data_IF_300471463648
#
_entry.id   IF_300471463648
#
_cell.length_a   1.000
_cell.length_b   1.000
_cell.length_c   1.000
_cell.angle_alpha   90.00
_cell.angle_beta   90.00
_cell.angle_gamma   90.00
#
_symmetry.space_group_name_H-M   'P 1'
#
loop_
_entity.id
_entity.type
_entity.pdbx_description
1 polymer ?
#
# COMPACT_ATOMS: atom_id res chain seq x y z
N UNK A 1 -21.55 -16.73 3.81
CA UNK A 1 -21.09 -15.29 3.76
C UNK A 1 -22.27 -14.62 4.19
N UNK A 2 -22.54 -13.80 4.58
CA UNK A 2 -23.89 -12.79 4.80
C UNK A 2 -23.96 -11.95 3.96
N UNK A 3 -25.32 -11.76 4.45
CA UNK A 3 -25.95 -10.74 3.00
C UNK A 3 -24.86 -9.11 3.31
N UNK A 4 -24.92 -8.81 4.86
CA UNK A 4 -23.57 -7.14 4.43
C UNK A 4 -22.79 -7.81 4.06
N UNK A 5 -21.82 -8.79 4.08
CA UNK A 5 -20.58 -9.17 3.62
C UNK A 5 -20.88 -9.30 2.08
N UNK A 6 -21.71 -9.94 1.67
CA UNK A 6 -21.82 -9.92 0.02
C UNK A 6 -21.99 -8.20 -0.54
N UNK A 7 -22.67 -7.61 0.67
CA UNK A 7 -22.98 -6.10 -0.19
C UNK A 7 -21.52 -5.19 -0.08
N UNK A 8 -20.57 -5.47 1.12
CA UNK A 8 -19.63 -4.60 1.03
C UNK A 8 -18.51 -5.18 0.23
N UNK A 9 -18.57 -6.97 -0.18
CA UNK A 9 -17.87 -6.80 -0.91
C UNK A 9 -17.71 -6.35 -2.61
N UNK A 10 -18.99 -6.53 -3.27
CA UNK A 10 -19.30 -5.98 -4.12
C UNK A 10 -19.10 -4.88 -4.49
N UNK A 11 -19.51 -3.92 -3.36
CA UNK A 11 -19.23 -2.20 -3.50
C UNK A 11 -17.83 -1.72 -3.30
N UNK A 12 -17.16 -3.16 -2.68
CA UNK A 12 -15.74 -2.66 -2.48
C UNK A 12 -15.09 -2.38 -3.89
N UNK A 13 -15.74 -3.74 -4.97
CA UNK A 13 -15.14 -3.78 -6.06
C UNK A 13 -15.90 -3.05 -6.88
N UNK A 14 -16.56 -2.37 -7.24
CA UNK A 14 -17.35 -1.50 -7.46
C UNK A 14 -16.42 0.07 -7.45
N UNK A 15 -16.35 0.23 -6.31
CA UNK A 15 -15.50 1.22 -5.41
C UNK A 15 -14.10 1.37 -6.11
N UNK A 16 -13.58 0.26 -6.04
CA UNK A 16 -12.03 0.15 -6.91
C UNK A 16 -11.86 0.30 -8.12
N UNK A 17 -13.02 -0.19 -9.29
CA UNK A 17 -13.15 -0.69 -10.35
C UNK A 17 -13.14 1.28 -10.92
N UNK A 18 -14.58 1.47 -10.65
CA UNK A 18 -15.30 2.88 -10.86
C UNK A 18 -15.15 3.83 -9.98
N UNK A 19 -14.81 4.32 -9.00
CA UNK A 19 -14.72 4.62 -8.21
C UNK A 19 -15.84 5.24 -7.24
N UNK A 20 -15.66 5.90 -6.48
CA UNK A 20 -17.00 6.19 -5.66
C UNK A 20 -18.00 7.33 -6.09
N UNK A 21 -17.40 8.11 -7.01
CA UNK A 21 -18.50 9.15 -7.51
C UNK A 21 -19.53 8.49 -8.35
N UNK A 22 -18.74 7.54 -9.10
CA UNK A 22 -19.46 6.96 -10.39
C UNK A 22 -20.44 5.90 -9.74
N UNK A 23 -20.33 5.30 -8.94
CA UNK A 23 -21.19 3.79 -8.68
C UNK A 23 -22.18 3.84 -7.77
N UNK A 24 -23.57 4.12 -7.91
CA UNK A 24 -24.56 4.34 -7.46
C UNK A 24 -25.11 3.42 -6.68
N UNK A 25 -26.14 3.31 -5.41
CA UNK A 25 -26.87 2.55 -4.80
C UNK A 25 -27.46 1.38 -5.36
N UNK A 26 -28.07 1.76 -6.52
CA UNK A 26 -28.78 1.38 -7.74
C UNK A 26 -28.22 0.17 -8.34
N UNK A 27 -26.53 0.50 -8.78
CA UNK A 27 -25.98 -0.20 -9.19
C UNK A 27 -25.71 -1.16 -8.23
N UNK A 28 -24.92 -1.13 -7.39
CA UNK A 28 -24.61 -1.68 -6.16
C UNK A 28 -26.13 -3.18 -6.19
N UNK A 29 -27.25 -2.56 -6.07
CA UNK A 29 -28.37 -3.50 -5.46
C UNK A 29 -28.67 -4.06 -6.98
N UNK A 30 -28.04 -3.98 -7.85
CA UNK A 30 -28.56 -4.68 -9.33
C UNK A 30 -27.16 -5.84 -9.72
N UNK A 31 -26.37 -5.33 -9.40
CA UNK A 31 -25.29 -6.12 -9.04
C UNK A 31 -25.19 -7.74 -8.16
N UNK A 32 -25.72 -7.20 -6.76
CA UNK A 32 -26.09 -7.75 -5.91
C UNK A 32 -27.78 -8.96 -6.31
N UNK A 33 -28.57 -8.57 -7.51
CA UNK A 33 -29.59 -9.18 -7.83
C UNK A 33 -30.87 -8.85 -6.39
N UNK A 34 -30.74 -7.89 -5.68
CA UNK A 34 -31.19 -7.46 -4.80
C UNK A 34 -32.02 -6.25 -4.94
N UNK A 35 -33.52 -5.92 -4.13
CA UNK A 35 -33.69 -4.39 -4.28
C UNK A 35 -33.18 -3.44 -3.33
N UNK A 36 -33.32 -2.18 -3.35
CA UNK A 36 -32.94 -1.07 -3.22
C UNK A 36 -33.63 -0.73 -1.81
N UNK A 37 -34.72 -1.61 -1.60
CA UNK A 37 -35.29 -1.31 -0.05
C UNK A 37 -34.27 -2.25 0.71
N UNK A 38 -34.32 -3.45 0.37
CA UNK A 38 -33.33 -4.71 0.80
C UNK A 38 -31.86 -4.20 1.32
N UNK A 39 -31.29 -3.35 0.10
CA UNK A 39 -29.94 -3.05 0.37
C UNK A 39 -30.36 -1.65 1.58
N UNK A 40 -30.96 -0.55 1.70
CA UNK A 40 -30.85 0.32 2.22
C UNK A 40 -31.34 -0.14 3.91
N UNK A 41 -32.39 -1.45 4.10
CA UNK A 41 -32.50 -2.13 5.14
C UNK A 41 -31.17 -2.69 5.96
N UNK A 42 -30.26 -3.15 4.79
CA UNK A 42 -29.31 -4.05 5.47
C UNK A 42 -28.05 -2.60 6.14
N UNK A 43 -28.21 -1.29 5.07
CA UNK A 43 -27.24 -0.46 5.39
C UNK A 43 -27.84 0.49 5.62
N UNK A 44 -27.58 1.54 6.56
CA UNK A 44 -28.12 2.80 6.89
C UNK A 44 -28.18 4.20 5.89
N UNK A 45 -26.97 3.70 5.41
CA UNK A 45 -26.92 5.23 4.46
C UNK A 45 -25.29 4.90 3.49
N UNK A 46 -25.44 5.37 2.58
CA UNK A 46 -24.34 5.44 1.68
C UNK A 46 -22.74 5.65 1.55
N UNK A 47 -22.68 6.54 2.65
CA UNK A 47 -21.58 7.04 3.94
C UNK A 47 -21.17 5.91 4.66
N UNK A 48 -21.95 5.45 5.53
CA UNK A 48 -21.92 3.84 5.60
C UNK A 48 -21.11 2.66 5.10
N UNK A 49 -21.66 2.60 4.24
CA UNK A 49 -20.99 1.50 3.19
C UNK A 49 -19.71 2.01 2.56
N UNK A 50 -19.25 3.27 2.17
CA UNK A 50 -18.36 3.39 1.95
C UNK A 50 -17.67 3.35 3.08
N UNK A 51 -17.47 3.86 4.44
CA UNK A 51 -16.50 3.23 5.52
C UNK A 51 -16.42 1.81 6.06
N UNK A 52 -17.44 1.02 5.85
CA UNK A 52 -17.41 -0.19 5.18
C UNK A 52 -16.30 -0.71 4.57
N UNK A 53 -16.33 -0.02 3.49
CA UNK A 53 -15.83 -0.66 1.90
C UNK A 53 -14.20 -0.05 2.19
N UNK A 54 -13.88 0.90 2.27
CA UNK A 54 -12.76 1.71 3.05
C UNK A 54 -11.97 0.64 3.93
N UNK A 55 -12.90 0.55 5.38
CA UNK A 55 -12.31 -0.81 6.60
C UNK A 55 -11.85 -1.72 6.12
N UNK A 56 -12.65 -2.60 4.86
CA UNK A 56 -12.51 -4.03 4.34
C UNK A 56 -11.07 -3.84 3.53
N UNK A 57 -11.05 -2.71 2.67
CA UNK A 57 -10.19 -2.88 1.76
C UNK A 57 -8.77 -2.27 2.85
N UNK A 58 -8.59 -1.54 3.64
CA UNK A 58 -7.27 -1.65 4.11
C UNK A 58 -6.92 -2.81 5.69
N UNK A 59 -7.89 -3.54 5.79
CA UNK A 59 -7.99 -4.83 6.23
C UNK A 59 -7.26 -5.92 5.26
N UNK A 60 -7.88 -6.04 3.87
CA UNK A 60 -7.16 -6.67 3.36
C UNK A 60 -6.06 -6.54 2.89
N UNK A 61 -5.77 -5.41 2.31
CA UNK A 61 -4.26 -4.72 2.01
C UNK A 61 -3.18 -5.19 3.49
N UNK A 62 -3.74 -4.98 4.89
CA UNK A 62 -2.72 -5.74 5.71
C UNK A 62 -2.52 -6.87 5.94
N UNK A 63 -3.45 -7.68 5.92
CA UNK A 63 -3.26 -9.02 5.77
C UNK A 63 -2.07 -9.56 4.32
N UNK A 64 -2.32 -9.06 3.29
CA UNK A 64 -1.37 -9.37 2.26
C UNK A 64 0.06 -8.82 2.86
N UNK A 65 0.35 -7.87 3.17
CA UNK A 65 1.29 -7.02 3.66
C UNK A 65 1.82 -8.15 5.07
N UNK A 66 1.13 -8.64 5.83
CA UNK A 66 1.79 -9.52 6.94
C UNK A 66 1.95 -10.96 6.36
N UNK A 67 1.25 -11.44 5.47
CA UNK A 67 1.96 -12.61 4.45
C UNK A 67 2.99 -12.23 4.13
N UNK A 68 3.76 -11.06 3.55
CA UNK A 68 4.52 -10.96 2.84
C UNK A 68 6.02 -10.80 4.18
N UNK A 69 5.28 -10.28 5.12
CA UNK A 69 6.51 -9.92 6.19
C UNK A 69 6.78 -11.06 6.85
N UNK A 70 5.33 -11.98 7.19
CA UNK A 70 6.04 -13.39 7.49
C UNK A 70 6.57 -14.97 6.46
N UNK A 71 6.73 -14.47 4.72
CA UNK A 71 7.59 -15.66 4.15
C UNK A 71 8.85 -15.11 4.13
N UNK A 72 9.21 -16.52 4.20
CA UNK A 72 11.07 -16.66 4.10
C UNK A 72 11.49 -16.10 3.10
N UNK A 73 12.68 -15.17 3.15
CA UNK A 73 13.10 -14.50 2.43
C UNK A 73 14.78 -15.05 2.03
N UNK A 74 15.57 -14.98 1.10
CA UNK A 74 17.06 -15.25 0.87
C UNK A 74 17.40 -13.57 1.08
N UNK A 75 16.49 -12.82 1.25
CA UNK A 75 17.09 -11.34 0.82
C UNK A 75 16.22 -10.10 1.07
N UNK A 76 16.64 -9.08 2.08
CA UNK A 76 16.33 -8.42 2.64
C UNK A 76 15.41 -7.32 1.87
N UNK A 77 16.22 -7.09 0.96
CA UNK A 77 15.57 -6.01 -0.79
C UNK A 77 14.62 -6.86 -1.40
N UNK A 78 14.88 -8.23 -1.43
CA UNK A 78 14.03 -8.79 -2.04
C UNK A 78 12.28 -8.77 -0.81
N UNK A 79 12.45 -8.85 -0.09
CA UNK A 79 11.05 -8.46 1.04
C UNK A 79 10.79 -7.30 0.37
N UNK A 80 11.71 -6.18 1.30
CA UNK A 80 11.55 -4.52 0.60
C UNK A 80 10.42 -4.70 -0.77
N UNK A 81 11.29 -5.08 -1.31
CA UNK A 81 11.03 -4.92 -3.53
C UNK A 81 9.31 -5.08 -3.33
N UNK A 82 9.16 -6.73 -2.92
CA UNK A 82 7.61 -7.68 -2.38
C UNK A 82 6.60 -6.32 -1.88
N UNK A 83 6.87 -5.83 -0.73
CA UNK A 83 5.85 -4.82 0.02
C UNK A 83 5.38 -3.95 -1.32
N UNK A 84 6.97 -3.23 -1.85
CA UNK A 84 6.42 -2.22 -2.77
C UNK A 84 6.07 -2.34 -4.09
N UNK A 85 5.83 -3.86 -4.03
CA UNK A 85 5.39 -3.91 -5.42
C UNK A 85 3.75 -4.52 -5.23
N UNK A 86 3.73 -4.62 -4.22
CA UNK A 86 2.10 -4.92 -3.14
C UNK A 86 1.44 -3.46 -3.35
N UNK A 87 2.06 -2.43 -2.84
CA UNK A 87 1.66 -1.17 -3.32
C UNK A 87 1.55 -0.55 -3.79
N UNK A 88 2.20 -0.78 -5.15
CA UNK A 88 2.15 -0.23 -6.38
C UNK A 88 1.18 -1.03 -7.09
N UNK A 89 0.90 -2.29 -7.05
CA UNK A 89 -0.56 -2.83 -7.42
C UNK A 89 -1.87 -2.44 -7.06
N UNK A 90 -1.60 -2.50 -5.60
CA UNK A 90 -2.88 -1.57 -5.07
C UNK A 90 -3.09 -0.11 -5.91
N UNK A 91 -2.34 0.70 -5.47
CA UNK A 91 -2.31 1.86 -6.17
C UNK A 91 -2.90 1.99 -7.34
N UNK A 92 -2.49 1.11 -8.55
CA UNK A 92 -2.38 1.04 -9.98
C UNK A 92 -4.09 0.40 -9.99
N UNK A 93 -4.83 -0.31 -9.59
CA UNK A 93 -5.40 -0.96 -9.87
C UNK A 93 -6.99 -0.42 -8.79
N UNK A 94 -6.59 0.41 -8.00
CA UNK A 94 -7.48 0.98 -7.25
C UNK A 94 -8.27 2.08 -7.72
N UNK A 95 -9.34 2.82 -8.35
CA UNK A 95 -9.43 4.45 -8.65
C UNK A 95 -9.17 5.24 -7.64
N UNK A 96 -8.80 6.64 -8.21
CA UNK A 96 -8.36 7.72 -7.62
C UNK A 96 -9.30 8.38 -6.77
N UNK A 97 -10.73 8.25 -6.67
CA UNK A 97 -11.34 8.81 -5.61
C UNK A 97 -11.89 7.36 -4.63
N UNK A 98 -11.63 6.48 -5.03
CA UNK A 98 -11.55 5.15 -3.51
C UNK A 98 -10.56 5.28 -2.94
N UNK A 99 -9.13 5.84 -3.68
CA UNK A 99 -7.97 6.21 -2.72
C UNK A 99 -8.03 7.65 -1.99
N UNK A 100 -8.24 8.35 -2.26
CA UNK A 100 -8.44 9.53 -1.63
C UNK A 100 -9.57 9.46 -0.41
N UNK A 101 -10.85 8.64 -0.39
CA UNK A 101 -11.57 8.34 0.75
C UNK A 101 -10.91 7.13 1.60
N UNK A 102 -10.37 6.26 1.32
CA UNK A 102 -9.19 5.69 1.83
C UNK A 102 -8.42 6.06 3.31
N UNK A 103 -7.61 7.26 2.33
CA UNK A 103 -6.68 8.27 3.13
C UNK A 103 -7.43 9.18 4.36
N UNK A 104 -8.58 9.58 3.68
CA UNK A 104 -9.30 10.13 4.47
C UNK A 104 -9.76 9.42 5.96
N UNK A 105 -10.28 8.36 5.59
CA UNK A 105 -10.86 7.20 6.59
C UNK A 105 -9.56 7.46 7.40
N UNK A 106 -8.48 6.58 7.15
CA UNK A 106 -7.46 6.16 7.61
C UNK A 106 -6.86 7.44 8.96
N UNK A 107 -6.97 8.60 8.08
CA UNK A 107 -6.88 9.89 9.04
C UNK A 107 -7.38 9.69 10.27
N UNK A 108 -8.87 9.27 10.22
CA UNK A 108 -9.63 9.23 11.58
C UNK A 108 -9.25 8.24 12.44
N UNK A 109 -9.09 7.45 12.26
CA UNK A 109 -8.61 5.96 12.70
C UNK A 109 -7.10 5.86 13.39
N UNK A 110 -6.42 6.28 12.47
CA UNK A 110 -4.71 6.72 12.91
C UNK A 110 -3.94 7.54 14.21
N UNK A 111 -5.29 8.29 14.52
CA UNK A 111 -4.62 9.25 15.35
C UNK A 111 -4.09 8.83 16.88
N UNK A 112 -3.76 7.59 16.91
CA UNK A 112 -3.31 7.22 18.11
C UNK A 112 -2.14 5.83 17.98
N UNK A 113 -2.46 4.73 17.29
CA UNK A 113 -1.86 3.62 17.44
C UNK A 113 -0.89 3.17 15.80
N UNK A 114 -1.08 3.55 14.95
CA UNK A 114 -0.85 3.12 13.43
C UNK A 114 0.43 4.01 12.30
N UNK A 115 1.06 5.32 13.26
CA UNK A 115 2.07 6.43 13.00
C UNK A 115 3.52 5.08 12.61
N UNK A 116 3.50 4.70 14.30
CA UNK A 116 4.94 4.35 14.56
C UNK A 116 5.31 3.01 14.45
N UNK A 117 3.86 2.26 13.89
CA UNK A 117 4.16 0.74 13.40
C UNK A 117 5.02 0.25 11.83
N UNK A 118 4.16 1.33 10.85
CA UNK A 118 5.12 1.36 9.69
C UNK A 118 6.65 2.07 9.66
N UNK A 119 6.72 2.79 10.62
CA UNK A 119 8.18 3.53 10.61
C UNK A 119 9.17 2.17 11.77
N UNK A 120 8.34 1.61 12.79
CA UNK A 120 8.97 0.23 13.43
C UNK A 120 9.58 -0.49 12.27
N UNK A 121 8.22 -0.69 11.38
CA UNK A 121 8.42 -2.26 10.88
C UNK A 121 9.98 -1.99 9.60
N UNK A 122 9.72 -1.01 8.88
CA UNK A 122 10.65 -0.27 7.99
C UNK A 122 12.25 -0.46 8.20
N UNK A 123 12.31 0.33 9.89
CA UNK A 123 13.61 0.50 10.46
C UNK A 123 14.25 -1.08 10.48
N UNK A 124 13.03 -1.73 11.06
CA UNK A 124 13.36 -3.26 11.41
C UNK A 124 14.20 -4.05 10.35
N UNK A 125 13.58 -4.20 9.24
CA UNK A 125 14.43 -4.38 7.67
C UNK A 125 14.92 -3.67 7.16
N UNK A 126 15.27 -2.77 7.38
CA UNK A 126 16.96 -1.48 7.00
C UNK A 126 17.38 -2.58 8.35
N UNK A 127 17.80 -2.89 9.44
CA UNK A 127 18.34 -3.43 10.72
C UNK A 127 18.69 -4.75 10.41
N UNK A 128 17.74 -5.55 9.23
CA UNK A 128 18.09 -7.04 9.06
C UNK A 128 19.40 -6.54 8.08
N UNK A 129 19.09 -5.76 6.74
CA UNK A 129 19.93 -5.91 6.04
C UNK A 129 21.22 -5.16 5.74
N UNK A 130 21.44 -4.69 7.14
CA UNK A 130 22.47 -4.31 7.08
C UNK A 130 23.52 -5.47 7.99
N UNK A 131 22.89 -6.94 8.44
CA UNK A 131 23.90 -7.90 8.96
C UNK A 131 23.70 -8.75 7.74
N UNK A 132 25.07 -9.18 7.71
CA UNK A 132 25.46 -10.39 6.87
C UNK A 132 24.67 -12.04 7.24
N UNK A 133 24.27 -11.99 6.18
CA UNK A 133 23.35 -13.25 6.08
C UNK A 133 23.91 -14.62 5.33
N UNK A 134 23.62 -16.09 5.56
CA UNK A 134 24.00 -17.04 4.82
C UNK A 134 25.36 -16.81 4.32
N UNK A 135 26.88 -16.19 4.55
CA UNK A 135 27.74 -16.24 3.92
C UNK A 135 27.65 -14.81 3.05
N UNK A 136 26.65 -14.43 3.09
CA UNK A 136 26.92 -12.97 1.82
C UNK A 136 27.33 -11.74 3.09
N UNK A 137 27.74 -11.26 2.04
CA UNK A 137 27.79 -9.53 2.88
C UNK A 137 26.49 -8.73 3.13
N UNK A 138 26.31 -7.52 3.68
CA UNK A 138 25.33 -7.05 4.29
C UNK A 138 24.43 -6.47 2.57
N UNK A 139 23.40 -6.30 2.83
CA UNK A 139 22.93 -5.97 1.58
C UNK A 139 22.52 -4.25 1.68
N UNK A 140 22.08 -3.92 2.86
CA UNK A 140 22.25 -2.46 3.12
C UNK A 140 23.54 -2.26 4.05
N UNK A 141 24.00 -0.48 3.39
CA UNK A 141 25.18 -0.51 4.03
C UNK A 141 25.36 0.03 5.65
N UNK A 142 25.97 -0.92 6.44
CA UNK A 142 26.04 -0.96 8.16
C UNK A 142 26.25 0.37 8.53
N UNK A 143 26.97 1.45 7.38
CA UNK A 143 27.78 2.50 8.37
C UNK A 143 26.25 3.77 8.41
N UNK A 144 25.03 3.28 7.97
CA UNK A 144 24.16 4.37 7.89
C UNK A 144 22.92 3.91 8.68
N UNK A 145 22.51 4.86 9.47
CA UNK A 145 21.52 5.01 10.76
C UNK A 145 20.32 4.19 10.56
N UNK A 146 19.71 3.37 10.68
CA UNK A 146 18.75 2.88 10.25
C UNK A 146 17.02 3.87 10.35
N UNK A 147 17.12 4.03 11.88
CA UNK A 147 16.26 5.38 11.54
C UNK A 147 16.16 6.20 11.40
N UNK A 148 17.31 7.32 10.92
CA UNK A 148 17.64 7.78 9.94
C UNK A 148 16.84 7.44 8.61
N UNK A 149 17.36 6.77 8.05
CA UNK A 149 16.86 6.26 7.29
C UNK A 149 15.59 5.89 6.51
N UNK A 150 14.79 5.36 8.42
CA UNK A 150 13.48 5.39 7.65
C UNK A 150 12.28 6.82 7.67
N UNK A 151 13.35 7.42 8.84
CA UNK A 151 12.43 8.95 9.20
C UNK A 151 12.56 9.59 7.38
N UNK A 152 13.57 9.42 7.05
CA UNK A 152 13.39 10.20 5.35
C UNK A 152 12.56 9.49 4.59
N UNK A 153 12.84 8.25 4.45
CA UNK A 153 11.85 7.71 3.61
C UNK A 153 10.05 7.56 3.86
N UNK A 154 10.05 8.01 4.78
CA UNK A 154 8.57 7.85 5.35
C UNK A 154 8.28 10.02 4.81
N UNK A 155 9.11 10.39 5.43
CA UNK A 155 8.72 12.13 5.49
C UNK A 155 8.94 12.09 3.53
N UNK A 156 9.24 11.24 2.85
CA UNK A 156 9.34 11.46 1.16
C UNK A 156 8.25 11.15 0.75
N UNK A 157 7.47 10.04 1.26
CA UNK A 157 6.02 9.68 0.97
C UNK A 157 5.17 10.56 1.03
N UNK A 158 4.77 11.07 2.91
CA UNK A 158 4.45 12.14 2.71
C UNK A 158 4.42 13.60 2.09
N UNK A 159 5.53 13.75 1.60
CA UNK A 159 5.67 14.67 1.11
C UNK A 159 5.05 14.70 -0.63
N UNK A 160 5.42 13.24 -1.48
CA UNK A 160 4.85 13.29 -2.40
C UNK A 160 3.39 12.99 -2.34
N UNK A 161 2.58 12.87 -1.68
CA UNK A 161 1.22 12.44 -1.34
C UNK A 161 0.47 13.96 -0.88
N UNK A 162 1.41 14.70 -0.14
CA UNK A 162 0.84 16.07 0.41
C UNK A 162 1.12 17.61 -0.27
N UNK A 163 2.32 17.50 -0.80
CA UNK A 163 3.33 18.63 -1.29
C UNK A 163 2.94 19.11 -2.70
N UNK A 164 2.20 20.47 -3.01
CA UNK A 164 1.89 20.71 -4.38
C UNK A 164 2.90 20.60 -5.15
N UNK A 165 3.83 20.51 -5.25
CA UNK A 165 4.85 20.64 -5.67
C UNK A 165 5.21 19.17 -6.51
N UNK A 166 3.89 18.20 -6.31
CA UNK A 166 3.87 16.65 -6.73
C UNK A 166 2.55 17.11 -7.27
N UNK A 167 2.63 18.14 -8.01
CA UNK A 167 1.31 18.16 -8.86
C UNK A 167 0.73 17.08 -10.23
N UNK A 168 0.28 16.11 -9.65
CA UNK A 168 -0.60 14.44 -10.61
C UNK A 168 -0.94 14.77 -11.47
N UNK A 169 -1.61 15.95 -11.82
CA UNK A 169 -2.33 16.46 -13.11
C UNK A 169 -1.18 16.38 -13.78
N UNK A 170 -0.07 16.50 -14.17
CA UNK A 170 1.39 16.74 -14.88
C UNK A 170 2.17 15.90 -14.87
N UNK A 171 2.20 14.70 -13.75
CA UNK A 171 2.99 13.95 -13.41
C UNK A 171 2.09 12.19 -13.51
N UNK A 172 2.78 11.49 -13.73
CA UNK A 172 2.68 10.28 -13.11
C UNK A 172 2.99 9.78 -11.45
N UNK A 173 1.76 9.88 -10.56
CA UNK A 173 1.88 9.27 -9.32
C UNK A 173 3.08 7.69 -9.18
N UNK A 174 2.83 7.23 -10.03
CA UNK A 174 3.07 5.92 -10.16
C UNK A 174 5.12 6.47 -10.61
N UNK A 175 5.31 6.65 -11.64
CA UNK A 175 6.50 7.19 -11.83
C UNK A 175 7.23 8.12 -11.09
N UNK A 176 6.60 8.82 -10.55
CA UNK A 176 7.63 9.67 -9.39
C UNK A 176 7.73 8.69 -7.98
N UNK A 177 6.27 7.86 -7.71
CA UNK A 177 6.96 6.96 -6.75
C UNK A 177 8.06 5.94 -6.90
N UNK A 178 7.77 4.98 -8.05
CA UNK A 178 8.66 4.80 -8.76
C UNK A 178 10.35 5.22 -8.80
N UNK A 179 10.47 6.12 -8.85
CA UNK A 179 11.92 6.88 -9.40
C UNK A 179 12.36 7.16 -7.61
N UNK A 180 11.39 7.83 -6.86
CA UNK A 180 11.70 7.92 -5.65
C UNK A 180 11.97 7.22 -4.67
N UNK A 181 11.42 5.88 -4.99
CA UNK A 181 11.98 4.75 -4.29
C UNK A 181 13.09 4.02 -4.41
N UNK A 182 13.53 4.04 -5.93
CA UNK A 182 14.60 3.39 -6.80
C UNK A 182 15.79 4.05 -6.48
N UNK A 183 15.85 5.44 -6.12
CA UNK A 183 16.77 6.28 -5.93
C UNK A 183 17.11 6.28 -4.16
N UNK A 184 16.45 6.14 -3.37
CA UNK A 184 16.24 5.97 -2.08
C UNK A 184 16.78 4.36 -1.62
N UNK A 185 16.26 3.28 -2.61
CA UNK A 185 16.60 1.67 -2.45
C UNK A 185 18.50 1.78 -2.62
N UNK A 186 18.87 1.66 -3.83
CA UNK A 186 20.29 1.88 -4.53
C UNK A 186 20.97 3.24 -3.92
N UNK A 187 20.53 4.00 -3.17
CA UNK A 187 22.03 4.89 -2.38
C UNK A 187 22.23 4.57 -0.61
N UNK A 188 21.10 3.61 -0.18
CA UNK A 188 21.38 2.56 1.25
C UNK A 188 21.96 1.38 0.64
N UNK A 189 22.37 0.42 -0.96
CA UNK A 189 22.40 -0.43 -0.53
C UNK A 189 23.91 -0.16 -1.16
N UNK A 190 24.42 -1.78 -0.26
CA UNK A 190 26.08 -1.85 -0.62
C UNK A 190 26.08 -2.33 -2.10
N UNK A 191 27.36 -2.92 -2.39
CA UNK A 191 27.72 -3.30 -4.01
C UNK A 191 27.02 -4.64 -4.09
N UNK A 192 26.55 -5.65 -2.90
CA UNK A 192 26.17 -6.86 -3.19
C UNK A 192 24.52 -6.33 -3.25
N UNK A 193 23.93 -5.62 -2.14
CA UNK A 193 22.65 -5.49 -2.40
C UNK A 193 21.93 -4.54 -3.43
N UNK A 194 23.12 -3.82 -4.32
CA UNK A 194 22.53 -3.10 -5.51
C UNK A 194 22.56 -4.47 -6.60
N UNK A 195 23.53 -5.54 -6.54
CA UNK A 195 23.11 -7.06 -7.31
C UNK A 195 21.79 -7.27 -7.42
N UNK A 196 21.49 -7.75 -5.46
CA UNK A 196 20.12 -8.46 -6.01
C UNK A 196 18.95 -7.32 -6.63
N UNK A 197 18.75 -5.90 -5.95
CA UNK A 197 17.94 -5.19 -6.54
C UNK A 197 18.14 -5.53 -8.53
N UNK A 198 19.12 -5.27 -9.01
CA UNK A 198 19.11 -5.13 -10.54
C UNK A 198 18.61 -7.05 -11.31
N UNK A 199 19.21 -7.57 -10.08
CA UNK A 199 18.59 -9.21 -10.33
C UNK A 199 17.03 -9.27 -10.18
N UNK A 200 16.62 -8.60 -9.06
CA UNK A 200 15.15 -8.91 -9.25
C UNK A 200 14.39 -8.26 -10.33
N UNK A 201 14.87 -7.18 -10.80
CA UNK A 201 14.38 -5.88 -11.67
C UNK A 201 14.42 -6.67 -12.89
N UNK A 202 15.43 -7.34 -13.07
CA UNK A 202 15.90 -8.17 -14.99
C UNK A 202 14.71 -9.36 -14.38
N UNK A 203 13.93 -9.84 -13.48
CA UNK A 203 13.46 -11.09 -13.65
C UNK A 203 12.09 -10.61 -14.04
N UNK A 204 11.50 -9.49 -13.29
CA UNK A 204 10.27 -9.38 -13.46
C UNK A 204 10.05 -8.16 -14.90
N UNK A 205 11.09 -8.31 -15.55
CA UNK A 205 11.38 -7.69 -16.72
C UNK A 205 10.55 -9.09 -17.98
N UNK A 206 10.66 -10.53 -17.99
CA UNK A 206 10.23 -11.18 -18.68
C UNK A 206 8.96 -11.65 -17.98
#
# INVERSE_FOLDING_TARGET
>A
MSLIDSIIDTSTKLFESQGIKDVKMDDISSALGISKRTLYETIQSRDELIQLCCKKFVKELRSEFESILNKDYSSTFERILSLNELFIRHVRNTHKSFLEEIKKSAHCEEKKENKDLQFEYFERLLREGQKAKDGHEPEIDPSLNPEIMSRLHVSQLKAMAQDPMFDYSKMSYFDTFSTSWRIFMRGIATDYGRKVINAWIADKRQ
#
